data_IF_085929217347
#
_entry.id   IF_085929217347
#
_cell.length_a   1.000
_cell.length_b   1.000
_cell.length_c   1.000
_cell.angle_alpha   90.00
_cell.angle_beta   90.00
_cell.angle_gamma   90.00
#
_symmetry.space_group_name_H-M   'P 1'
#
loop_
_entity.id
_entity.type
_entity.pdbx_description
1 polymer ?
#
# COMPACT_ATOMS: atom_id res chain seq x y z
N UNK A 1 -2.71 7.10 -8.29
CA UNK A 1 -2.22 6.55 -6.98
C UNK A 1 -2.92 5.04 -7.20
N UNK A 2 -2.36 4.70 -6.98
CA UNK A 2 -2.50 2.87 -6.82
C UNK A 2 -2.10 2.28 -5.31
N UNK A 3 -1.86 2.75 -4.18
CA UNK A 3 -1.69 2.41 -3.34
C UNK A 3 -3.16 2.14 -2.20
N UNK A 4 -3.20 0.52 -1.96
CA UNK A 4 -4.16 0.38 -0.95
C UNK A 4 -4.65 1.41 0.15
N UNK A 5 -5.53 1.94 0.81
CA UNK A 5 -5.48 2.95 1.82
C UNK A 5 -6.91 2.58 2.43
N UNK A 6 -6.98 2.27 3.89
CA UNK A 6 -8.24 1.88 4.99
C UNK A 6 -9.49 2.99 5.00
N UNK A 7 -9.28 4.35 4.56
CA UNK A 7 -9.64 5.13 4.36
C UNK A 7 -9.74 6.04 2.72
N UNK A 8 -11.18 5.92 2.55
CA UNK A 8 -11.40 6.85 1.15
C UNK A 8 -12.69 8.06 1.49
N UNK A 9 -12.22 8.86 0.43
CA UNK A 9 -13.66 10.23 0.11
C UNK A 9 -14.85 9.59 -0.51
N UNK A 10 -15.67 9.97 0.03
CA UNK A 10 -17.15 10.01 -0.81
C UNK A 10 -16.87 10.69 -1.74
N UNK A 11 -17.86 10.79 -2.74
CA UNK A 11 -18.20 11.72 -3.44
C UNK A 11 -18.74 13.24 -2.85
N UNK A 12 -19.54 12.89 -1.86
CA UNK A 12 -19.93 14.17 -0.95
C UNK A 12 -18.98 14.69 -0.05
N UNK A 13 -17.40 14.16 -0.03
CA UNK A 13 -16.50 14.85 0.76
C UNK A 13 -16.39 14.34 2.08
N UNK A 14 -17.07 12.90 2.06
CA UNK A 14 -16.96 12.24 3.70
C UNK A 14 -16.10 11.36 3.71
N UNK A 15 -15.48 11.46 4.74
CA UNK A 15 -14.04 9.98 5.21
C UNK A 15 -15.11 8.78 5.58
N UNK A 16 -14.90 7.44 4.85
CA UNK A 16 -15.39 6.65 4.85
C UNK A 16 -14.17 5.42 5.06
N UNK A 17 -14.47 4.64 6.05
CA UNK A 17 -13.75 3.24 5.92
C UNK A 17 -13.83 2.36 4.54
N UNK A 18 -12.94 1.81 4.04
CA UNK A 18 -13.55 1.13 2.61
C UNK A 18 -12.91 -0.60 3.13
N UNK A 19 -12.68 -0.71 4.36
CA UNK A 19 -12.52 -2.08 4.58
C UNK A 19 -13.59 -2.43 5.46
N UNK A 20 -14.53 -3.17 5.11
CA UNK A 20 -15.54 -4.08 6.07
C UNK A 20 -15.42 -4.51 7.06
N UNK A 21 -14.16 -5.20 6.88
CA UNK A 21 -13.99 -6.30 8.77
C UNK A 21 -13.01 -5.21 9.73
N UNK A 22 -14.19 -5.24 10.94
CA UNK A 22 -14.00 -4.71 12.07
C UNK A 22 -12.62 -5.08 12.68
N UNK A 23 -11.89 -6.39 12.18
CA UNK A 23 -10.79 -6.53 12.66
C UNK A 23 -9.82 -5.68 12.04
N UNK A 24 -10.12 -5.68 10.54
CA UNK A 24 -9.26 -5.07 9.58
C UNK A 24 -9.12 -3.20 10.13
N UNK A 25 -9.86 -2.67 10.31
CA UNK A 25 -10.20 -1.18 10.75
C UNK A 25 -9.73 -1.60 12.20
N UNK A 26 -9.62 -2.40 13.25
CA UNK A 26 -8.66 -2.12 14.18
C UNK A 26 -7.05 -2.62 14.06
N UNK A 27 -7.16 -3.33 13.27
CA UNK A 27 -5.81 -3.65 12.94
C UNK A 27 -4.52 -2.42 12.11
N UNK A 28 -5.41 -1.86 11.44
CA UNK A 28 -5.28 -0.39 10.59
C UNK A 28 -4.88 0.75 11.70
N UNK A 29 -5.73 0.75 12.92
CA UNK A 29 -5.85 1.85 14.72
C UNK A 29 -4.52 1.43 15.06
N UNK A 30 -4.19 0.48 14.74
CA UNK A 30 -2.92 -0.40 15.97
C UNK A 30 -1.76 -0.01 14.79
N UNK A 31 -1.45 -0.48 13.55
CA UNK A 31 -0.91 -0.27 13.23
C UNK A 31 0.07 1.56 13.35
N UNK A 32 -0.86 2.17 13.27
CA UNK A 32 -0.54 3.59 13.39
C UNK A 32 -0.53 4.48 14.81
N UNK A 33 -1.03 3.57 15.79
CA UNK A 33 -1.01 4.29 17.53
C UNK A 33 -0.32 3.45 18.08
N UNK A 34 -1.04 2.32 18.89
CA UNK A 34 -0.15 1.48 19.92
C UNK A 34 -0.91 -0.05 19.70
N UNK A 35 -0.31 -0.96 19.86
CA UNK A 35 -1.35 -1.86 20.21
C UNK A 35 -2.56 -1.97 20.91
N UNK A 36 -2.80 -0.86 21.55
CA UNK A 36 -4.15 -0.68 22.99
C UNK A 36 -4.50 0.65 22.08
N UNK A 37 -4.31 0.87 20.68
CA UNK A 37 -5.58 1.97 19.93
C UNK A 37 -5.00 3.13 20.66
N UNK A 38 -4.14 3.46 21.69
CA UNK A 38 -3.96 4.82 22.63
C UNK A 38 -2.79 5.67 22.36
N UNK A 39 -2.95 6.36 21.92
CA UNK A 39 -1.75 7.55 21.79
C UNK A 39 -1.87 9.21 22.74
N UNK A 40 -0.46 8.98 23.59
CA UNK A 40 -0.79 9.47 25.06
C UNK A 40 -2.45 9.01 25.96
N UNK A 41 -3.05 10.23 26.13
CA UNK A 41 -4.17 9.86 26.75
C UNK A 41 -5.57 9.66 25.94
N UNK A 42 -5.46 9.64 24.41
CA UNK A 42 -6.36 9.36 23.88
C UNK A 42 -6.72 8.00 23.37
N UNK A 43 -7.78 7.37 23.35
CA UNK A 43 -8.06 6.29 22.53
C UNK A 43 -8.82 6.13 21.30
N UNK A 44 -8.13 5.68 20.14
CA UNK A 44 -8.75 5.53 19.25
C UNK A 44 -9.29 4.38 18.92
N UNK A 45 -9.91 3.79 19.77
CA UNK A 45 -10.58 1.77 19.61
C UNK A 45 -11.65 2.35 18.89
N UNK A 46 -12.50 3.36 18.92
CA UNK A 46 -13.80 3.64 18.42
C UNK A 46 -13.67 4.81 17.47
N UNK A 47 -12.69 5.27 17.00
CA UNK A 47 -12.55 6.29 16.57
C UNK A 47 -13.04 6.15 14.76
N UNK A 48 -13.81 7.33 14.55
CA UNK A 48 -14.10 7.44 13.20
C UNK A 48 -13.15 7.62 11.88
N UNK A 49 -13.37 7.21 10.85
CA UNK A 49 -12.65 7.29 9.71
C UNK A 49 -12.44 9.05 9.75
N UNK A 50 -13.30 10.26 9.93
CA UNK A 50 -12.70 10.94 9.89
C UNK A 50 -11.63 11.91 11.12
N UNK A 51 -12.06 10.85 11.90
CA UNK A 51 -11.32 11.34 13.51
C UNK A 51 -9.54 10.56 13.36
N UNK A 52 -9.94 9.58 12.51
CA UNK A 52 -8.20 8.79 11.84
C UNK A 52 -7.49 9.71 10.93
N UNK A 53 -8.49 10.45 10.21
CA UNK A 53 -7.76 11.10 8.83
C UNK A 53 -7.16 12.61 9.85
N UNK A 54 -8.12 12.88 10.67
CA UNK A 54 -7.67 13.93 11.38
C UNK A 54 -6.61 13.88 12.22
N UNK A 55 -6.23 12.50 13.53
CA UNK A 55 -4.92 12.26 13.63
C UNK A 55 -4.02 11.56 12.78
N UNK A 56 -4.13 11.33 11.64
CA UNK A 56 -2.74 11.01 10.65
C UNK A 56 -2.51 12.21 10.14
N UNK A 57 -3.37 13.23 9.84
CA UNK A 57 -2.83 14.50 9.04
C UNK A 57 -1.81 15.38 10.19
N UNK A 58 -2.43 15.43 11.76
CA UNK A 58 -1.23 16.52 12.27
C UNK A 58 -0.85 15.85 13.12
N UNK A 59 -1.06 14.64 13.54
CA UNK A 59 -0.15 14.05 14.91
C UNK A 59 0.90 13.09 14.19
N UNK A 60 0.52 12.49 13.31
CA UNK A 60 1.40 10.60 12.91
C UNK A 60 2.37 11.34 11.64
N UNK A 61 1.86 12.37 10.91
CA UNK A 61 2.54 12.27 9.27
C UNK A 61 2.61 13.98 9.37
N UNK A 62 2.17 14.79 10.18
CA UNK A 62 2.06 16.09 10.51
C UNK A 62 2.32 17.16 8.79
N UNK A 63 0.99 17.07 8.40
CA UNK A 63 0.93 16.91 7.07
C UNK A 63 0.58 18.62 7.08
N UNK A 64 1.58 19.63 6.80
CA UNK A 64 1.41 21.15 7.05
C UNK A 64 0.96 21.75 5.76
N UNK A 65 0.07 23.23 6.00
CA UNK A 65 -0.65 23.54 4.72
C UNK A 65 -1.78 22.93 4.55
N UNK A 66 -2.58 24.25 3.74
CA UNK A 66 -3.73 23.83 3.41
C UNK A 66 -3.94 23.30 2.24
N UNK A 67 -4.51 21.92 2.52
CA UNK A 67 -4.52 20.83 1.65
C UNK A 67 -5.76 20.12 1.32
N UNK A 68 -6.17 20.05 -0.12
CA UNK A 68 -7.41 20.05 -0.74
C UNK A 68 -7.45 18.02 0.14
N UNK A 69 -8.98 17.99 0.48
CA UNK A 69 -9.22 16.17 0.58
C UNK A 69 -8.30 15.44 -0.25
N UNK A 70 -8.88 15.68 -1.18
CA UNK A 70 -8.04 14.71 -2.33
C UNK A 70 -6.82 14.86 -2.47
N UNK A 71 -5.66 15.08 -2.48
CA UNK A 71 -4.70 15.64 -2.24
C UNK A 71 -3.92 14.79 -0.83
N UNK A 72 -4.93 15.61 -0.07
CA UNK A 72 -4.24 14.77 1.87
C UNK A 72 -4.54 13.33 1.57
N UNK A 73 -5.78 13.05 0.89
CA UNK A 73 -5.71 11.54 0.98
C UNK A 73 -4.69 10.87 0.13
N UNK A 74 -4.39 11.07 -1.13
CA UNK A 74 -3.31 11.19 -1.82
C UNK A 74 -1.63 10.71 -1.10
N UNK A 75 -1.94 11.91 -0.45
CA UNK A 75 -0.15 12.07 0.50
C UNK A 75 -0.32 11.14 1.70
N UNK A 76 -1.30 10.93 2.40
CA UNK A 76 -1.35 10.21 3.59
C UNK A 76 -0.96 8.89 3.21
N UNK A 77 -2.39 8.09 2.02
CA UNK A 77 -1.77 7.18 1.39
C UNK A 77 -0.72 6.55 0.98
N UNK A 78 -0.15 7.63 0.39
CA UNK A 78 1.36 7.43 -0.18
C UNK A 78 2.57 6.98 1.52
N UNK A 79 2.00 7.63 1.74
CA UNK A 79 3.10 7.64 3.09
C UNK A 79 2.55 6.31 4.50
N UNK A 80 1.52 6.40 4.48
CA UNK A 80 1.01 4.66 5.10
C UNK A 80 1.69 4.02 4.68
N UNK A 81 1.34 3.57 2.93
CA UNK A 81 2.14 2.61 2.39
C UNK A 81 3.77 2.75 2.90
N UNK A 82 4.33 3.57 2.83
CA UNK A 82 6.05 3.71 3.15
C UNK A 82 6.17 3.30 4.47
N UNK A 83 5.22 3.46 5.38
CA UNK A 83 5.56 3.44 7.03
C UNK A 83 5.21 2.29 6.71
N UNK A 84 4.44 1.30 6.56
CA UNK A 84 4.14 -0.02 6.57
C UNK A 84 5.49 -1.05 5.99
N UNK A 85 6.37 -0.51 4.94
CA UNK A 85 6.93 -1.16 4.26
C UNK A 85 8.65 -0.55 5.21
N UNK A 86 8.74 0.58 6.74
CA UNK A 86 9.36 0.96 6.99
C UNK A 86 10.90 -0.11 7.81
N UNK A 87 9.98 -1.26 7.86
CA UNK A 87 11.17 -2.35 8.15
C UNK A 87 11.88 -3.14 6.97
N UNK A 88 11.53 -2.74 5.77
CA UNK A 88 12.23 -2.95 4.52
C UNK A 88 13.00 -1.96 3.90
N UNK A 89 13.65 -0.99 4.36
CA UNK A 89 14.05 0.38 3.52
C UNK A 89 14.68 -0.03 2.52
N UNK A 90 15.03 -1.35 2.05
CA UNK A 90 15.86 -2.00 0.39
C UNK A 90 14.81 -2.28 -0.25
N UNK A 91 13.24 -2.42 0.16
CA UNK A 91 12.42 -2.73 -1.11
C UNK A 91 11.75 -1.27 -2.04
N UNK A 92 11.80 -1.19 -2.82
CA UNK A 92 11.14 0.06 -3.77
C UNK A 92 9.22 0.13 -3.35
N UNK A 93 9.01 0.94 -3.23
CA UNK A 93 7.15 0.99 -2.83
C UNK A 93 6.86 1.69 -4.10
N UNK A 94 5.82 0.72 -4.26
CA UNK A 94 5.07 1.47 -6.02
C UNK A 94 3.87 2.39 -5.61
N UNK A 95 4.04 3.58 -5.96
CA UNK A 95 2.99 4.54 -5.77
C UNK A 95 2.35 4.86 -6.89
N UNK A 96 2.22 4.21 -8.12
CA UNK A 96 1.49 4.60 -8.71
C UNK A 96 2.03 3.62 -10.26
N UNK A 97 0.89 2.81 -10.98
CA UNK A 97 0.93 2.11 -12.20
C UNK A 97 0.50 2.81 -13.26
N UNK A 98 0.61 1.94 -14.78
CA UNK A 98 0.19 2.91 -15.66
C UNK A 98 0.26 4.20 -15.94
N UNK A 99 1.26 4.90 -15.26
CA UNK A 99 1.34 6.58 -15.85
C UNK A 99 1.58 6.45 -17.34
N UNK A 100 1.13 7.71 -17.47
CA UNK A 100 1.10 8.28 -19.00
C UNK A 100 3.04 8.25 -19.57
N UNK A 101 3.51 8.22 -20.38
CA UNK A 101 4.94 8.88 -20.82
C UNK A 101 5.17 10.19 -20.61
N UNK A 102 4.06 11.10 -20.77
CA UNK A 102 4.01 12.57 -20.26
C UNK A 102 4.84 12.69 -18.55
N UNK A 103 3.80 11.76 -17.95
CA UNK A 103 4.57 11.63 -16.33
C UNK A 103 5.89 11.32 -16.24
N UNK A 104 5.77 10.17 -17.02
CA UNK A 104 7.26 9.64 -16.28
C UNK A 104 7.91 10.38 -16.98
N UNK A 105 8.60 11.42 -18.20
CA UNK A 105 9.20 12.48 -18.42
C UNK A 105 9.13 13.43 -17.47
N UNK A 106 8.34 13.80 -16.98
CA UNK A 106 8.32 15.03 -15.91
C UNK A 106 8.97 14.53 -14.98
N UNK A 107 8.67 13.19 -14.26
CA UNK A 107 9.34 12.86 -13.10
C UNK A 107 11.07 12.58 -13.49
N UNK A 108 11.37 11.98 -14.39
CA UNK A 108 12.88 12.15 -14.65
C UNK A 108 13.62 13.61 -15.05
N UNK A 109 12.76 14.53 -15.76
CA UNK A 109 13.56 15.77 -15.73
C UNK A 109 13.35 16.22 -14.56
N UNK A 110 12.37 16.34 -13.41
CA UNK A 110 12.43 17.00 -12.04
C UNK A 110 13.32 15.73 -10.82
N UNK A 111 13.95 14.48 -11.24
CA UNK A 111 14.95 13.66 -10.64
C UNK A 111 15.70 14.41 -9.84
N UNK A 112 16.17 15.72 -9.99
CA UNK A 112 16.98 16.07 -8.69
C UNK A 112 15.94 17.06 -7.68
N UNK A 113 15.20 17.06 -8.26
CA UNK A 113 13.77 16.82 -6.87
C UNK A 113 13.10 16.53 -6.11
N UNK A 114 12.76 15.20 -6.73
CA UNK A 114 12.10 14.14 -6.77
C UNK A 114 12.95 12.91 -6.36
N UNK A 115 13.60 13.35 -5.21
CA UNK A 115 14.92 12.54 -4.66
C UNK A 115 14.20 11.31 -3.99
N UNK A 116 14.61 10.47 -4.45
CA UNK A 116 14.50 9.07 -3.88
C UNK A 116 13.16 8.17 -4.89
N UNK A 117 12.72 9.16 -5.76
CA UNK A 117 11.26 8.65 -7.07
C UNK A 117 12.07 8.05 -7.90
N UNK A 118 11.49 7.00 -8.19
CA UNK A 118 12.09 6.73 -10.07
C UNK A 118 10.72 6.35 -10.37
N UNK A 119 10.96 6.54 -12.18
CA UNK A 119 9.90 6.04 -12.44
C UNK A 119 10.86 4.99 -13.70
N UNK A 120 10.04 3.54 -13.71
CA UNK A 120 11.01 2.43 -14.53
C UNK A 120 9.77 1.52 -15.22
N UNK A 121 9.95 1.31 -16.37
CA UNK A 121 9.20 0.89 -17.64
C UNK A 121 9.39 -0.74 -17.37
N UNK A 122 8.29 -1.56 -16.79
CA UNK A 122 8.28 -3.18 -17.05
C UNK A 122 7.40 -3.54 -17.90
N UNK A 123 7.63 -4.34 -18.40
CA UNK A 123 7.12 -5.50 -19.40
C UNK A 123 6.32 -6.57 -18.91
N UNK A 124 5.01 -6.08 -18.71
CA UNK A 124 4.31 -7.61 -18.19
C UNK A 124 3.59 -7.90 -19.10
N UNK A 125 3.56 -9.64 -18.98
CA UNK A 125 3.27 -10.57 -19.94
C UNK A 125 1.56 -10.78 -19.73
N UNK A 126 0.91 -10.40 -21.29
CA UNK A 126 -0.21 -10.47 -21.43
C UNK A 126 -0.88 -11.43 -21.94
N UNK A 127 -1.90 -12.37 -21.29
CA UNK A 127 -1.81 -13.90 -22.02
C UNK A 127 -3.54 -13.07 -22.92
N UNK A 128 -3.24 -13.73 -24.28
CA UNK A 128 -4.73 -13.51 -24.94
C UNK A 128 -5.44 -14.57 -24.33
N UNK A 129 -6.71 -14.32 -24.86
CA UNK A 129 -7.48 -15.52 -23.93
C UNK A 129 -7.52 -16.08 -22.53
N UNK A 130 -7.14 -15.43 -21.31
CA UNK A 130 -6.71 -15.72 -20.45
C UNK A 130 -7.76 -16.40 -19.26
N UNK A 131 -8.90 -16.01 -19.62
CA UNK A 131 -10.40 -16.43 -18.67
C UNK A 131 -9.99 -17.70 -19.61
N UNK A 132 -9.73 -18.49 -20.83
CA UNK A 132 -10.17 -19.44 -21.09
C UNK A 132 -9.03 -20.65 -20.94
N UNK A 133 -7.95 -19.65 -20.47
CA UNK A 133 -6.77 -21.03 -20.28
C UNK A 133 -6.53 -20.29 -18.81
N UNK A 134 -6.96 -19.60 -17.70
CA UNK A 134 -6.68 -19.57 -16.34
C UNK A 134 -6.66 -21.02 -15.87
N UNK A 135 -7.34 -21.97 -16.16
CA UNK A 135 -7.24 -22.87 -15.26
C UNK A 135 -5.77 -24.13 -15.74
N UNK A 136 -5.62 -23.73 -16.66
CA UNK A 136 -4.06 -24.31 -17.51
C UNK A 136 -2.71 -23.77 -16.93
N UNK A 137 -3.09 -22.38 -16.98
CA UNK A 137 -1.75 -21.41 -16.66
C UNK A 137 -1.52 -21.59 -15.20
N UNK A 138 -2.78 -21.65 -14.44
CA UNK A 138 -2.32 -21.42 -12.75
C UNK A 138 -2.61 -19.92 -12.81
N UNK A 139 -2.09 -19.42 -11.61
CA UNK A 139 -2.09 -18.28 -11.52
C UNK A 139 -0.69 -17.80 -10.48
N UNK A 140 -0.05 -16.59 -10.50
CA UNK A 140 1.52 -16.58 -9.49
C UNK A 140 1.08 -16.13 -8.17
N UNK A 141 1.45 -15.93 -6.91
CA UNK A 141 1.19 -15.38 -5.87
C UNK A 141 2.44 -15.52 -4.92
N UNK A 142 2.33 -14.94 -3.89
CA UNK A 142 3.88 -14.51 -2.81
C UNK A 142 3.13 -16.59 -2.14
N UNK A 143 4.93 -16.37 -1.91
CA UNK A 143 4.56 -18.00 -1.17
C UNK A 143 4.18 -18.34 0.00
N UNK A 144 3.73 -18.85 0.88
CA UNK A 144 2.78 -19.65 1.76
C UNK A 144 4.02 -20.08 2.80
N UNK A 145 4.02 -20.07 4.15
CA UNK A 145 4.96 -20.25 5.22
C UNK A 145 4.85 -21.79 4.87
N UNK A 146 4.16 -22.64 4.56
CA UNK A 146 4.42 -23.79 4.56
C UNK A 146 5.27 -24.50 3.46
N UNK A 147 5.09 -23.77 2.03
CA UNK A 147 5.60 -23.92 0.71
C UNK A 147 6.48 -23.31 0.96
N UNK A 148 7.21 -22.36 1.73
CA UNK A 148 8.75 -22.14 1.46
C UNK A 148 9.68 -23.20 2.94
N UNK A 149 8.96 -23.68 3.75
CA UNK A 149 9.50 -24.68 4.44
C UNK A 149 9.72 -25.94 3.68
N UNK A 150 8.68 -26.77 2.95
CA UNK A 150 8.78 -27.25 1.91
C UNK A 150 9.73 -27.00 0.71
N UNK A 151 9.99 -26.38 0.41
CA UNK A 151 10.50 -26.13 -1.01
C UNK A 151 12.35 -25.81 -0.39
N UNK A 152 12.75 -24.95 0.84
CA UNK A 152 13.80 -25.17 1.62
C UNK A 152 14.22 -26.36 2.02
N UNK A 153 13.28 -26.87 2.70
CA UNK A 153 13.99 -28.61 2.99
C UNK A 153 14.53 -29.62 1.53
N UNK A 154 13.60 -28.70 0.44
CA UNK A 154 14.37 -29.62 -0.99
C UNK A 154 15.63 -29.07 -1.42
N UNK A 155 15.75 -27.59 -0.72
CA UNK A 155 16.84 -27.10 -0.85
C UNK A 155 17.23 -25.80 -1.95
N UNK A 156 15.80 -25.64 -2.30
CA UNK A 156 15.38 -24.45 -3.01
C UNK A 156 15.57 -22.83 -2.05
N UNK A 157 16.23 -22.01 -1.77
CA UNK A 157 16.37 -20.78 -1.01
C UNK A 157 15.08 -19.70 -1.20
N UNK A 158 14.12 -19.94 -1.21
CA UNK A 158 13.18 -19.28 -1.22
C UNK A 158 12.93 -18.12 0.03
N UNK A 159 12.89 -17.04 -0.69
CA UNK A 159 12.25 -15.91 0.58
C UNK A 159 10.75 -15.51 0.96
N UNK A 160 10.41 -15.32 1.98
CA UNK A 160 8.65 -15.21 2.10
C UNK A 160 8.41 -14.00 1.36
N UNK A 161 8.94 -13.38 0.34
CA UNK A 161 8.50 -12.23 -1.00
C UNK A 161 8.54 -12.57 -1.89
N UNK A 162 9.25 -13.76 -2.03
CA UNK A 162 9.15 -14.52 -3.66
C UNK A 162 7.85 -15.19 -3.87
N UNK A 163 7.80 -15.00 -5.22
CA UNK A 163 6.47 -15.53 -5.93
C UNK A 163 6.75 -16.41 -6.68
N UNK A 164 5.54 -17.63 -6.56
CA UNK A 164 5.40 -18.94 -6.61
C UNK A 164 4.08 -18.91 -7.58
N UNK A 165 4.47 -19.79 -8.47
CA UNK A 165 3.32 -20.52 -9.45
C UNK A 165 2.38 -21.52 -8.16
N UNK A 166 1.28 -20.96 -8.38
CA UNK A 166 0.13 -21.67 -7.89
C UNK A 166 -1.15 -22.25 -8.65
N UNK A 167 -1.29 -23.91 -9.10
CA UNK A 167 -2.19 -24.36 -9.66
C UNK A 167 -3.82 -24.78 -9.01
#
# INVERSE_FOLDING_TARGET
VTVDFPISLTKDGKWEYNITSEAGILRFKKNVTSNDCKVKDVDYTNATAPEMMNYLKNQFFEVTGDVDNDKLLKIISIRYNIYLHSGQKYITTTVAQDVSKETMVAIQENASTLKGVKAEEQNIRKYNDSLYYAPILGYTGTISETQLEEFNAQGKNYISSDVVGKA
#
